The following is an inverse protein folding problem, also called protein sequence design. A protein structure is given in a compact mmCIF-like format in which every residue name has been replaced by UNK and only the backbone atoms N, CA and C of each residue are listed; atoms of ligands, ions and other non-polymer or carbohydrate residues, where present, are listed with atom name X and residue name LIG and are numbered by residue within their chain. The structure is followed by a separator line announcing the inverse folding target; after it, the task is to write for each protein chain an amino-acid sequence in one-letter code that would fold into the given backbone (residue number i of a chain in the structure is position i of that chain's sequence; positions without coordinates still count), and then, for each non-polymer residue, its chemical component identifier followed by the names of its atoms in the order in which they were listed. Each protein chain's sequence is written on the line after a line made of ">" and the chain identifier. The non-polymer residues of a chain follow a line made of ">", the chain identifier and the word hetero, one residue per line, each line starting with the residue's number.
data_IF_072858035459
#
_entry.id   IF_072858035459
#
_cell.length_a   1.000
_cell.length_b   1.000
_cell.length_c   1.000
_cell.angle_alpha   90.00
_cell.angle_beta   90.00
_cell.angle_gamma   90.00
#
_symmetry.space_group_name_H-M   'P 1'
#
loop_
_entity.id
_entity.type
_entity.pdbx_description
1 polymer ?
#
# COMPACT_ATOMS: atom_id res chain seq x y z
N UNK A 1 3.71 2.47 87.24
CA UNK A 1 5.08 2.96 86.98
C UNK A 1 4.84 2.61 85.55
N UNK A 2 4.75 4.13 84.56
CA UNK A 2 4.28 4.00 83.05
C UNK A 2 6.36 4.00 82.59
N UNK A 3 6.09 2.99 82.06
CA UNK A 3 7.60 2.66 81.35
C UNK A 3 7.78 3.03 79.54
N UNK A 4 7.66 3.90 79.22
CA UNK A 4 7.64 4.71 77.54
C UNK A 4 8.99 4.27 77.35
N UNK A 5 8.44 3.38 75.90
CA UNK A 5 9.27 2.51 74.77
C UNK A 5 9.84 3.79 73.68
N UNK A 6 11.00 3.92 73.34
CA UNK A 6 11.41 4.76 71.94
C UNK A 6 10.98 4.58 70.97
N UNK A 7 10.66 4.67 69.84
CA UNK A 7 11.11 4.18 68.34
C UNK A 7 11.98 3.98 68.00
N UNK A 8 11.96 2.76 66.95
CA UNK A 8 12.87 2.25 66.17
C UNK A 8 12.08 2.12 65.13
N UNK A 9 12.13 2.80 63.83
CA UNK A 9 11.95 3.24 62.64
C UNK A 9 12.79 2.31 61.80
N UNK A 10 12.85 0.73 61.41
CA UNK A 10 13.99 0.22 60.38
C UNK A 10 13.60 0.92 58.92
N UNK A 11 14.49 1.74 58.87
CA UNK A 11 14.83 1.93 56.98
C UNK A 11 15.49 0.31 56.60
N UNK A 12 14.45 -0.06 56.05
CA UNK A 12 15.08 -1.12 54.82
C UNK A 12 14.98 -0.28 53.50
N UNK A 13 16.35 -0.20 53.18
CA UNK A 13 16.80 0.27 52.19
C UNK A 13 17.20 -0.71 50.71
N UNK A 14 16.43 -0.84 50.24
CA UNK A 14 16.92 -2.31 49.13
C UNK A 14 17.06 -1.64 48.10
N UNK A 15 18.16 -1.61 47.15
CA UNK A 15 18.09 -0.31 46.13
C UNK A 15 19.13 -2.27 45.03
N UNK A 16 18.43 -2.18 44.25
CA UNK A 16 19.12 -2.24 42.91
C UNK A 16 18.68 -4.26 42.99
N UNK A 17 18.00 -4.20 41.70
CA UNK A 17 18.57 -4.73 40.11
C UNK A 17 16.93 -4.70 38.95
N UNK A 18 17.54 -4.05 37.82
CA UNK A 18 16.81 -4.57 36.71
C UNK A 18 17.49 -5.85 36.26
N UNK A 19 15.56 -6.61 36.08
CA UNK A 19 15.76 -7.09 35.02
C UNK A 19 15.60 -6.73 34.01
N UNK A 20 16.59 -7.56 32.78
CA UNK A 20 17.36 -6.47 31.49
C UNK A 20 16.11 -6.24 30.68
N UNK A 21 15.90 -5.15 30.44
CA UNK A 21 15.18 -5.19 29.25
C UNK A 21 15.58 -5.81 27.83
N UNK A 22 14.42 -6.71 27.39
CA UNK A 22 14.83 -7.31 25.98
C UNK A 22 15.56 -6.81 25.14
N UNK A 23 17.06 -7.23 25.05
CA UNK A 23 17.48 -6.25 23.95
C UNK A 23 16.83 -6.47 22.58
N UNK A 24 16.08 -5.51 21.73
CA UNK A 24 15.67 -5.20 21.12
C UNK A 24 16.94 -4.81 20.22
N UNK A 25 17.38 -5.86 19.03
CA UNK A 25 18.23 -6.10 19.13
C UNK A 25 17.90 -4.81 17.42
N UNK A 26 19.17 -3.59 17.32
CA UNK A 26 18.60 -2.84 16.01
C UNK A 26 18.11 -3.58 15.24
N UNK A 27 16.84 -3.63 15.01
CA UNK A 27 16.46 -4.11 13.36
C UNK A 27 17.07 -3.56 12.39
N UNK A 28 17.62 -4.06 11.38
CA UNK A 28 18.74 -3.24 10.57
C UNK A 28 17.93 -2.60 9.95
N UNK A 29 18.44 -1.51 10.08
CA UNK A 29 18.50 -0.05 9.37
C UNK A 29 18.91 0.40 7.67
N UNK A 30 18.01 0.62 6.96
CA UNK A 30 17.71 0.39 5.45
C UNK A 30 19.65 1.27 5.21
N UNK A 31 19.96 1.01 4.50
CA UNK A 31 21.54 1.81 4.15
C UNK A 31 21.07 2.84 3.25
N UNK A 32 19.91 3.02 2.35
CA UNK A 32 19.62 4.15 1.28
C UNK A 32 19.24 5.51 2.31
N UNK A 33 19.97 6.24 1.97
CA UNK A 33 19.64 7.91 2.65
C UNK A 33 18.83 8.63 1.65
N UNK A 34 18.62 8.32 0.71
CA UNK A 34 17.64 8.84 -0.17
C UNK A 34 16.83 8.16 -1.28
N UNK A 35 15.75 8.83 -1.66
CA UNK A 35 14.98 8.01 -2.78
C UNK A 35 15.33 8.92 -3.79
N UNK A 36 16.00 9.59 -4.33
CA UNK A 36 15.50 10.59 -5.15
C UNK A 36 14.82 11.40 -5.56
N UNK A 37 13.17 11.44 -4.81
CA UNK A 37 12.24 11.86 -5.55
C UNK A 37 11.99 12.82 -4.10
N UNK A 38 11.51 13.93 -4.19
CA UNK A 38 10.83 15.05 -3.33
C UNK A 38 9.91 14.42 -2.55
N UNK A 39 9.46 14.38 -1.42
CA UNK A 39 8.35 13.83 -0.95
C UNK A 39 8.23 12.98 -0.26
N UNK A 40 9.08 11.92 -1.04
CA UNK A 40 8.90 10.83 -0.57
C UNK A 40 10.27 10.44 0.48
N UNK A 41 10.18 9.90 1.59
CA UNK A 41 10.83 9.44 2.72
C UNK A 41 10.92 8.39 2.34
N UNK A 42 12.82 7.47 2.76
CA UNK A 42 13.09 6.63 2.87
C UNK A 42 12.30 5.60 3.99
N UNK A 43 11.70 4.31 3.85
CA UNK A 43 10.73 4.13 4.47
C UNK A 43 12.04 2.61 5.61
N UNK A 44 12.09 2.57 6.86
CA UNK A 44 13.30 1.80 7.65
C UNK A 44 12.84 0.26 7.19
N UNK A 45 11.51 -0.06 6.86
CA UNK A 45 11.45 -1.83 6.73
C UNK A 45 10.80 -1.85 6.18
N UNK A 46 10.02 -1.77 4.34
CA UNK A 46 9.30 -1.55 3.89
C UNK A 46 8.20 -3.01 3.56
N UNK A 47 9.06 -4.23 3.49
CA UNK A 47 9.01 -5.64 2.87
C UNK A 47 7.43 -5.93 4.25
N UNK A 48 7.40 -5.80 5.70
CA UNK A 48 6.77 -6.35 6.71
C UNK A 48 5.64 -5.37 6.36
N UNK A 49 5.56 -3.80 6.18
CA UNK A 49 4.69 -3.19 6.10
C UNK A 49 3.59 -3.34 4.74
N UNK A 50 4.30 -3.05 3.63
CA UNK A 50 4.08 -3.95 2.18
C UNK A 50 3.09 -5.07 2.65
N UNK A 51 3.37 -6.26 2.89
CA UNK A 51 2.90 -7.25 2.84
C UNK A 51 1.29 -7.13 4.20
N UNK A 52 1.87 -6.44 4.96
CA UNK A 52 0.62 -6.09 5.60
C UNK A 52 -0.27 -5.33 5.12
N UNK A 53 -0.24 -4.13 4.33
CA UNK A 53 -0.90 -3.24 3.70
C UNK A 53 -1.51 -4.03 2.40
N UNK A 54 -1.28 -5.28 1.64
CA UNK A 54 -1.80 -6.47 0.78
C UNK A 54 -2.56 -7.15 1.15
N UNK A 55 -2.63 -7.91 2.82
CA UNK A 55 -3.33 -8.42 3.44
C UNK A 55 -5.03 -8.00 3.79
N UNK A 56 -4.63 -6.40 3.99
CA UNK A 56 -5.51 -5.55 4.21
C UNK A 56 -6.44 -5.41 3.56
N UNK A 57 -5.43 -5.11 2.28
CA UNK A 57 -6.23 -4.82 0.66
C UNK A 57 -7.11 -6.01 0.32
N UNK A 58 -6.51 -7.54 0.95
CA UNK A 58 -7.91 -8.51 -0.14
C UNK A 58 -8.44 -8.97 1.16
N UNK A 59 -8.21 -8.45 2.32
CA UNK A 59 -9.24 -8.46 3.49
C UNK A 59 -10.62 -7.51 3.11
N UNK A 60 -10.26 -6.14 2.59
CA UNK A 60 -11.29 -4.84 2.09
C UNK A 60 -11.82 -5.62 1.15
N UNK A 61 -11.13 -6.39 -0.05
CA UNK A 61 -12.02 -6.69 -1.71
C UNK A 61 -12.74 -8.21 -1.62
N UNK A 62 -12.86 -8.62 0.01
CA UNK A 62 -14.00 -9.71 -0.12
C UNK A 62 -15.05 -8.59 0.49
N UNK A 63 -15.19 -7.57 0.81
CA UNK A 63 -16.44 -7.05 0.67
C UNK A 63 -17.28 -7.04 -0.20
N UNK A 64 -16.96 -6.90 -1.61
CA UNK A 64 -17.27 -6.59 -2.93
C UNK A 64 -17.80 -8.08 -3.56
N UNK A 65 -18.48 -7.96 -4.51
CA UNK A 65 -19.26 -8.86 -4.79
C UNK A 65 -17.89 -9.80 -6.44
N UNK A 66 -17.84 -11.24 -6.20
CA UNK A 66 -17.26 -11.64 -7.34
C UNK A 66 -16.95 -11.60 -8.61
N UNK A 67 -17.83 -11.40 -8.79
CA UNK A 67 -18.53 -11.04 -10.49
C UNK A 67 -18.05 -9.34 -10.87
N UNK A 68 -17.63 -8.62 -9.74
CA UNK A 68 -17.10 -7.34 -9.94
C UNK A 68 -15.62 -7.74 -10.47
N UNK A 69 -15.34 -7.12 -12.12
CA UNK A 69 -14.13 -6.88 -12.58
C UNK A 69 -12.86 -6.26 -12.24
N UNK A 70 -13.80 -4.98 -11.48
CA UNK A 70 -12.71 -4.95 -10.68
C UNK A 70 -12.29 -5.10 -9.48
N UNK A 71 -12.91 -6.12 -8.44
CA UNK A 71 -12.34 -6.90 -7.48
C UNK A 71 -11.53 -7.89 -8.02
N UNK A 72 -11.77 -8.60 -9.34
CA UNK A 72 -10.91 -9.77 -9.76
C UNK A 72 -9.67 -8.80 -10.07
N UNK A 73 -9.35 -8.12 -11.11
CA UNK A 73 -8.13 -6.99 -11.54
C UNK A 73 -7.18 -7.30 -9.94
N UNK A 74 -7.75 -6.66 -9.11
CA UNK A 74 -7.69 -6.14 -7.79
C UNK A 74 -6.88 -6.82 -7.11
N UNK A 75 -7.09 -8.15 -6.99
CA UNK A 75 -7.31 -9.79 -5.93
C UNK A 75 -6.15 -10.05 -7.34
N UNK A 76 -5.77 -10.22 -8.17
CA UNK A 76 -5.13 -10.99 -9.06
C UNK A 76 -3.21 -9.99 -9.33
N UNK A 77 -4.06 -8.78 -8.95
CA UNK A 77 -2.59 -7.76 -8.71
C UNK A 77 -2.08 -8.09 -7.72
N UNK A 78 -3.02 -7.68 -6.53
CA UNK A 78 -2.26 -8.20 -5.13
C UNK A 78 -1.77 -9.48 -4.83
N UNK A 79 -2.54 -10.50 -5.25
CA UNK A 79 -2.01 -11.82 -5.06
C UNK A 79 -0.46 -12.15 -5.48
N UNK A 80 -0.39 -11.46 -6.85
CA UNK A 80 1.03 -11.95 -7.81
C UNK A 80 1.99 -10.43 -6.73
N UNK A 81 1.90 -9.33 -6.41
CA UNK A 81 2.89 -8.69 -5.76
C UNK A 81 3.30 -9.38 -4.26
N UNK A 82 2.28 -9.55 -3.60
CA UNK A 82 2.26 -10.50 -2.50
C UNK A 82 3.04 -11.74 -2.61
N UNK A 83 3.08 -12.50 -3.47
CA UNK A 83 3.77 -13.94 -3.90
C UNK A 83 5.11 -13.66 -4.08
N UNK A 84 5.59 -12.48 -4.98
CA UNK A 84 6.49 -12.17 -4.92
C UNK A 84 7.38 -11.35 -4.00
N UNK A 85 6.96 -10.64 -3.31
CA UNK A 85 7.26 -10.45 -1.29
C UNK A 85 7.43 -11.70 -0.57
N UNK A 86 6.84 -12.82 -0.28
CA UNK A 86 7.33 -13.73 0.13
C UNK A 86 7.89 -14.94 -0.04
N UNK A 87 8.24 -14.88 -1.28
CA UNK A 87 9.02 -15.90 -1.76
C UNK A 87 10.42 -15.08 -1.84
N UNK A 88 10.91 -13.68 -1.74
CA UNK A 88 11.94 -12.82 -1.55
C UNK A 88 12.08 -13.31 0.11
N UNK A 89 11.24 -12.29 0.96
CA UNK A 89 11.51 -12.58 2.39
C UNK A 89 11.67 -14.08 3.39
N UNK A 90 11.31 -15.42 2.54
CA UNK A 90 11.58 -16.63 3.44
C UNK A 90 12.65 -17.13 2.86
N UNK A 91 13.74 -16.48 2.30
CA UNK A 91 14.81 -16.73 2.14
C UNK A 91 15.80 -16.55 3.62
N UNK A 92 16.22 -17.48 4.14
CA UNK A 92 17.01 -17.92 5.39
C UNK A 92 17.95 -16.53 5.72
N UNK A 93 18.58 -16.06 5.02
CA UNK A 93 19.81 -15.11 4.55
C UNK A 93 19.76 -14.46 6.00
N UNK A 94 18.17 -13.68 6.17
CA UNK A 94 18.08 -12.55 7.46
C UNK A 94 18.01 -13.15 8.90
N UNK A 95 18.74 -14.08 9.30
CA UNK A 95 18.56 -14.73 10.72
C UNK A 95 20.23 -13.97 11.27
N UNK A 96 20.80 -13.97 10.82
CA UNK A 96 22.25 -12.45 10.74
C UNK A 96 23.04 -12.08 10.23
N UNK A 97 21.58 -11.75 9.05
CA UNK A 97 21.79 -10.15 7.91
C UNK A 97 23.10 -9.49 8.12
N UNK A 98 23.46 -9.14 7.31
CA UNK A 98 24.36 -7.97 7.36
C UNK A 98 23.20 -6.94 7.00
N UNK A 99 23.34 -5.59 7.20
CA UNK A 99 22.64 -4.26 6.33
C UNK A 99 22.60 -4.31 4.97
N UNK A 100 23.61 -4.94 3.85
CA UNK A 100 23.78 -5.07 2.56
C UNK A 100 22.86 -5.72 2.07
N UNK A 101 22.48 -7.30 3.19
CA UNK A 101 22.27 -8.33 2.01
C UNK A 101 20.81 -7.90 2.20
N UNK A 102 19.75 -7.33 3.34
CA UNK A 102 18.31 -6.54 3.12
C UNK A 102 18.03 -5.69 2.00
N UNK A 103 18.94 -5.11 1.67
CA UNK A 103 18.95 -4.15 0.45
C UNK A 103 19.34 -4.82 -0.92
N UNK A 104 20.18 -5.90 -1.13
CA UNK A 104 20.09 -7.28 -2.42
C UNK A 104 18.76 -7.62 -2.60
N UNK A 105 18.22 -8.12 -1.40
CA UNK A 105 16.41 -8.25 -1.34
C UNK A 105 15.44 -7.07 -1.80
N UNK A 106 15.62 -6.61 -1.28
CA UNK A 106 14.78 -4.98 -1.88
C UNK A 106 14.70 -4.49 -3.02
N UNK A 107 15.90 -4.68 -3.89
CA UNK A 107 16.52 -4.02 -5.25
C UNK A 107 16.11 -5.67 -5.98
N UNK A 108 15.82 -6.81 -5.42
CA UNK A 108 15.44 -7.90 -6.32
C UNK A 108 14.09 -7.87 -6.35
N UNK A 109 13.45 -7.53 -5.25
CA UNK A 109 11.98 -7.62 -5.78
C UNK A 109 11.74 -5.76 -6.70
N UNK A 110 12.27 -4.95 -6.44
CA UNK A 110 12.07 -3.66 -7.46
C UNK A 110 12.43 -4.22 -8.69
N UNK A 111 13.40 -5.04 -9.08
CA UNK A 111 13.45 -5.85 -10.19
C UNK A 111 12.69 -6.76 -10.83
N UNK A 112 11.80 -7.87 -9.84
CA UNK A 112 10.52 -8.44 -10.35
C UNK A 112 9.36 -8.05 -10.29
N UNK A 113 8.78 -6.47 -9.29
CA UNK A 113 7.73 -5.87 -9.27
C UNK A 113 7.83 -4.96 -11.15
N UNK A 114 9.24 -4.32 -11.17
CA UNK A 114 8.85 -3.68 -12.18
C UNK A 114 8.21 -2.40 -12.00
N UNK A 115 8.29 -1.52 -10.90
CA UNK A 115 7.28 -0.73 -10.70
C UNK A 115 7.62 0.49 -9.94
N UNK A 116 8.79 0.92 -10.08
CA UNK A 116 10.18 1.80 -9.38
C UNK A 116 10.34 1.33 -7.91
N UNK A 117 10.38 2.61 -7.39
CA UNK A 117 11.39 2.23 -6.44
C UNK A 117 9.80 1.50 -4.99
N UNK A 118 10.24 0.69 -3.82
CA UNK A 118 10.06 -0.16 -3.56
C UNK A 118 9.12 1.11 -2.54
N UNK A 119 9.61 2.40 -2.25
CA UNK A 119 8.64 3.35 -1.35
C UNK A 119 7.35 3.51 -1.97
N UNK A 120 7.49 3.61 -3.64
CA UNK A 120 6.14 4.26 -4.32
C UNK A 120 5.53 3.19 -4.29
N UNK A 121 5.96 1.73 -4.46
CA UNK A 121 4.70 0.97 -4.17
C UNK A 121 4.20 0.53 -3.01
N UNK A 122 4.50 0.80 -2.00
CA UNK A 122 3.68 1.06 -0.76
C UNK A 122 3.03 2.35 -1.19
N UNK A 123 3.48 3.66 -1.34
CA UNK A 123 2.40 4.41 -1.53
C UNK A 123 1.43 4.37 -2.52
N UNK A 124 1.45 3.59 -3.65
CA UNK A 124 0.44 2.91 -4.67
C UNK A 124 -0.87 1.48 -3.76
N UNK A 125 -0.01 1.11 -2.63
CA UNK A 125 -0.48 0.29 -2.04
C UNK A 125 -1.76 1.17 -1.01
N UNK A 126 -1.44 1.93 -0.32
CA UNK A 126 -2.04 2.70 0.47
C UNK A 126 -3.35 3.05 -0.21
N UNK A 127 -2.84 3.78 -1.54
CA UNK A 127 -3.77 4.37 -2.08
C UNK A 127 -4.31 3.36 -2.89
N UNK A 128 -4.40 2.13 -3.14
CA UNK A 128 -5.12 1.31 -3.18
C UNK A 128 -6.20 0.85 -2.21
N UNK A 129 -5.78 0.72 -0.77
CA UNK A 129 -6.77 0.33 0.24
C UNK A 129 -7.86 1.64 0.36
N UNK A 130 -7.47 2.88 -0.28
CA UNK A 130 -8.31 3.44 0.02
C UNK A 130 -9.06 3.70 -0.61
N UNK A 131 -8.84 3.51 -2.34
CA UNK A 131 -9.89 3.33 -3.43
C UNK A 131 -10.90 1.94 -3.00
N UNK A 132 -10.63 0.95 -2.93
CA UNK A 132 -11.39 -0.21 -2.45
C UNK A 132 -12.46 0.51 -1.02
N UNK A 133 -11.84 1.25 -0.25
CA UNK A 133 -12.72 1.15 0.59
C UNK A 133 -13.67 2.76 -0.23
N UNK A 134 -13.45 3.28 -0.82
CA UNK A 134 -14.16 4.26 -1.80
C UNK A 134 -15.03 3.53 -2.77
N UNK A 135 -15.09 1.96 -3.46
CA UNK A 135 -15.50 1.86 -4.13
C UNK A 135 -16.65 0.48 -3.45
N UNK A 136 -16.53 0.21 -2.93
CA UNK A 136 -17.56 -0.74 -1.50
C UNK A 136 -18.76 0.91 -1.46
N UNK A 137 -18.46 1.92 -0.93
CA UNK A 137 -19.07 2.91 -1.15
C UNK A 137 -20.01 3.28 -2.36
N UNK A 138 -19.77 3.74 -3.51
CA UNK A 138 -19.84 3.93 -4.84
C UNK A 138 -20.32 3.01 -5.86
N UNK A 139 -20.16 1.11 -5.14
CA UNK A 139 -20.84 0.59 -6.13
C UNK A 139 -20.83 0.55 -7.19
N UNK A 140 -19.70 0.61 -8.43
CA UNK A 140 -19.13 1.12 -9.37
C UNK A 140 -19.48 -0.10 -9.90
N UNK A 141 -19.87 -1.26 -9.69
CA UNK A 141 -20.30 -3.00 -10.15
C UNK A 141 -21.60 -3.02 -10.76
N UNK A 142 -22.76 -2.56 -10.07
CA UNK A 142 -24.05 -1.96 -10.52
C UNK A 142 -24.06 -1.44 -12.00
N UNK A 143 -25.34 -1.22 -12.41
CA UNK A 143 -25.86 -0.77 -14.06
C UNK A 143 -25.21 0.41 -14.12
N UNK A 144 -25.42 1.37 -15.09
CA UNK A 144 -25.48 2.71 -15.15
C UNK A 144 -26.89 2.99 -14.91
N UNK A 145 -26.69 4.06 -13.96
CA UNK A 145 -27.90 4.68 -13.16
C UNK A 145 -28.78 5.80 -14.61
N UNK A 146 -28.08 6.14 -14.95
CA UNK A 146 -28.66 6.67 -16.64
C UNK A 146 -27.81 6.55 -17.87
N UNK A 147 -28.92 5.85 -18.86
CA UNK A 147 -28.05 5.33 -20.28
C UNK A 147 -28.29 6.89 -20.72
N UNK A 148 -26.79 6.92 -21.65
CA UNK A 148 -27.21 8.10 -22.38
C UNK A 148 -28.08 8.34 -23.20
N UNK A 149 -28.46 9.76 -23.46
CA UNK A 149 -29.63 10.22 -24.87
C UNK A 149 -28.93 9.37 -25.85
N UNK A 150 -30.04 9.25 -26.81
CA UNK A 150 -29.60 8.93 -28.60
C UNK A 150 -28.85 9.93 -29.08
N UNK A 151 -27.46 10.50 -29.61
CA UNK A 151 -27.05 10.93 -30.20
C UNK A 151 -26.08 11.70 -29.31
N UNK A 152 -26.06 11.62 -28.42
CA UNK A 152 -24.61 12.07 -26.85
C UNK A 152 -23.28 11.63 -27.41
N UNK A 153 -23.21 10.45 -28.08
CA UNK A 153 -21.68 10.23 -28.12
C UNK A 153 -21.71 10.13 -29.70
N UNK A 154 -22.59 10.58 -30.53
CA UNK A 154 -22.57 10.83 -32.24
C UNK A 154 -21.80 12.04 -32.02
N UNK A 155 -20.45 12.08 -32.68
CA UNK A 155 -19.46 13.51 -33.33
C UNK A 155 -19.67 13.80 -34.36
N UNK A 156 -19.35 14.68 -35.27
CA UNK A 156 -19.71 15.65 -36.23
C UNK A 156 -19.23 14.59 -37.38
N UNK A 157 -19.64 14.08 -38.12
CA UNK A 157 -19.45 13.29 -39.19
C UNK A 157 -18.80 14.65 -40.46
N UNK A 158 -17.68 14.19 -41.06
CA UNK A 158 -17.21 15.15 -42.22
C UNK A 158 -18.21 15.09 -43.39
N UNK A 159 -18.73 14.02 -43.62
CA UNK A 159 -19.55 13.60 -44.61
C UNK A 159 -21.21 14.22 -44.31
N UNK A 160 -21.69 14.56 -43.32
CA UNK A 160 -22.92 15.89 -43.12
C UNK A 160 -22.15 16.87 -43.25
N UNK A 161 -21.05 17.67 -42.77
CA UNK A 161 -20.89 18.74 -43.12
C UNK A 161 -20.18 19.32 -44.49
N UNK A 162 -19.98 18.27 -44.99
CA UNK A 162 -19.38 18.31 -47.22
C UNK A 162 -20.95 18.16 -47.61
N UNK A 163 -21.75 18.02 -46.96
CA UNK A 163 -22.98 17.95 -47.68
C UNK A 163 -23.72 19.60 -48.10
N UNK A 164 -23.75 20.04 -46.95
CA UNK A 164 -24.65 21.48 -46.67
C UNK A 164 -23.86 22.57 -47.78
N UNK A 165 -22.85 22.54 -48.27
CA UNK A 165 -22.19 23.16 -49.15
C UNK A 165 -22.27 23.05 -50.60
N UNK A 166 -23.42 22.59 -51.22
CA UNK A 166 -23.61 22.43 -52.41
C UNK A 166 -24.64 23.97 -52.57
N UNK A 167 -23.65 24.71 -53.40
CA UNK A 167 -24.62 25.83 -53.88
C UNK A 167 -25.78 25.12 -54.74
N UNK A 168 -26.65 25.91 -54.26
CA UNK A 168 -27.75 25.89 -55.86
C UNK A 168 -27.58 26.79 -56.77
N UNK A 169 -26.60 26.39 -57.90
CA UNK A 169 -26.44 26.98 -58.92
C UNK A 169 -27.55 26.69 -59.50
N UNK A 170 -28.33 27.88 -59.48
CA UNK A 170 -29.73 28.09 -60.85
C UNK A 170 -29.14 28.47 -62.35
N UNK A 171 -29.58 27.25 -62.84
CA UNK A 171 -29.76 26.66 -64.09
C UNK A 171 -30.27 27.62 -64.97
N UNK A 172 -29.55 28.69 -66.32
CA UNK A 172 -30.06 29.55 -66.52
C UNK A 172 -30.40 28.27 -68.19
#
# INVERSE_FOLDING_TARGET
>A
MLSTRVLQFSRASRALAGLGAPNSLPRAHRLRTTTGITGLAVHPSPLPALAGIYSSTLSLLKALPENSVYRQSAEAITQHRLAIVQKHSSTPNAAGASESANEDVIQAIEQELDSGLIEEVIQQAQHEVSLAAKMIEWKSHEPLEHPPPAGQWQYFSMEEEAGEGQESGNKV
#
